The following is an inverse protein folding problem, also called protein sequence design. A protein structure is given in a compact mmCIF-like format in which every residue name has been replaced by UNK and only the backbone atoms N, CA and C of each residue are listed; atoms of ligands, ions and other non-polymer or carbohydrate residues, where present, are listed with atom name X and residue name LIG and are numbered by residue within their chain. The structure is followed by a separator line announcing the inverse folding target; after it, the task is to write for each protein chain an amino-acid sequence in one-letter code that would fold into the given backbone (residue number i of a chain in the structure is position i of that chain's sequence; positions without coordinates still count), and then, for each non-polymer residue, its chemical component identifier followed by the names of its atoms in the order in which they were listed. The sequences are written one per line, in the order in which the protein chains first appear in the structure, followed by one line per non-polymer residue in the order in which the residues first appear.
data_IF_262319177958
#
_entry.id   IF_262319177958
#
_cell.length_a   1.000
_cell.length_b   1.000
_cell.length_c   1.000
_cell.angle_alpha   90.00
_cell.angle_beta   90.00
_cell.angle_gamma   90.00
#
_symmetry.space_group_name_H-M   'P 1'
#
loop_
_entity.id
_entity.type
_entity.pdbx_description
1 polymer ?
#
# COMPACT_ATOMS: atom_id res chain seq x y z
N UNK A 1 -11.21 -15.14 -57.53
CA UNK A 1 -9.56 -15.37 -57.19
C UNK A 1 -9.86 -14.42 -55.39
N UNK A 2 -9.76 -15.24 -54.48
CA UNK A 2 -9.65 -14.85 -53.04
C UNK A 2 -8.82 -14.23 -52.52
N UNK A 3 -8.74 -13.07 -52.68
CA UNK A 3 -7.54 -12.41 -51.97
C UNK A 3 -7.69 -12.59 -50.34
N UNK A 4 -6.64 -13.65 -49.84
CA UNK A 4 -6.41 -13.78 -48.39
C UNK A 4 -6.28 -12.53 -47.86
N UNK A 5 -6.89 -12.13 -46.60
CA UNK A 5 -6.49 -11.01 -45.81
C UNK A 5 -5.93 -11.78 -44.63
N UNK A 6 -4.17 -10.93 -44.74
CA UNK A 6 -3.94 -11.73 -43.93
C UNK A 6 -4.07 -11.03 -42.59
N UNK A 7 -4.00 -11.31 -41.85
CA UNK A 7 -4.43 -10.67 -40.16
C UNK A 7 -2.85 -9.89 -39.93
N UNK A 8 -2.71 -8.83 -39.40
CA UNK A 8 -1.43 -8.43 -38.69
C UNK A 8 -0.97 -9.65 -38.00
N UNK A 9 0.36 -9.93 -38.00
CA UNK A 9 0.73 -10.39 -37.28
C UNK A 9 1.29 -9.43 -35.81
N UNK A 10 0.45 -9.29 -34.15
CA UNK A 10 0.90 -8.83 -33.32
C UNK A 10 2.30 -9.50 -33.20
N UNK A 11 3.64 -8.13 -32.74
CA UNK A 11 4.75 -8.39 -32.12
C UNK A 11 3.96 -8.80 -30.84
N UNK A 12 4.23 -9.97 -29.97
CA UNK A 12 4.09 -10.01 -28.56
C UNK A 12 5.61 -9.39 -27.87
N UNK A 13 5.43 -8.72 -27.10
CA UNK A 13 7.00 -8.17 -26.43
C UNK A 13 6.60 -8.74 -25.04
N UNK A 14 7.07 -9.01 -24.35
CA UNK A 14 7.42 -9.96 -23.02
C UNK A 14 7.85 -8.54 -21.77
N UNK A 15 6.86 -8.29 -21.05
CA UNK A 15 7.32 -7.20 -20.06
C UNK A 15 7.61 -8.10 -18.57
N UNK A 16 8.91 -7.37 -17.92
CA UNK A 16 8.69 -8.19 -16.62
C UNK A 16 9.18 -6.75 -15.50
N UNK A 17 7.99 -7.05 -14.54
CA UNK A 17 8.43 -5.66 -13.27
C UNK A 17 8.83 -6.03 -12.37
N UNK A 18 10.13 -5.81 -11.25
CA UNK A 18 10.32 -6.47 -10.26
C UNK A 18 10.49 -5.07 -9.24
N UNK A 19 9.31 -5.23 -8.20
CA UNK A 19 9.93 -3.84 -7.15
C UNK A 19 9.82 -4.86 -6.11
N UNK A 20 11.04 -4.25 -5.24
CA UNK A 20 11.34 -4.44 -3.98
C UNK A 20 11.23 -3.64 -2.78
N UNK A 21 10.57 -3.54 -2.11
CA UNK A 21 10.33 -2.49 -0.34
C UNK A 21 10.50 -3.15 0.65
N UNK A 22 11.13 -1.78 1.41
CA UNK A 22 11.90 -3.02 3.02
C UNK A 22 10.83 -1.94 3.50
N UNK A 23 10.26 -2.58 4.93
CA UNK A 23 9.59 -1.71 6.18
C UNK A 23 9.77 -2.07 7.55
N UNK A 24 9.60 -1.68 7.98
CA UNK A 24 10.49 -1.38 9.87
C UNK A 24 9.33 -2.38 10.48
N UNK A 25 9.15 -3.19 10.05
CA UNK A 25 8.16 -4.45 10.59
C UNK A 25 8.51 -5.83 10.50
N UNK A 26 8.52 -6.86 11.40
CA UNK A 26 8.42 -8.18 11.47
C UNK A 26 7.88 -8.85 9.95
N UNK A 27 8.54 -10.15 9.39
CA UNK A 27 7.76 -10.41 8.34
C UNK A 27 6.80 -11.10 8.31
N UNK A 28 6.50 -11.69 9.45
CA UNK A 28 5.38 -12.62 9.99
C UNK A 28 3.60 -11.49 9.82
N UNK A 29 4.24 -10.15 10.83
CA UNK A 29 3.09 -9.21 11.05
C UNK A 29 2.84 -8.43 9.67
N UNK A 30 3.74 -8.30 8.87
CA UNK A 30 3.36 -7.49 7.34
C UNK A 30 2.61 -8.77 6.20
N UNK A 31 3.17 -10.43 6.46
CA UNK A 31 2.59 -11.23 6.06
C UNK A 31 0.36 -11.36 6.72
N UNK A 32 0.93 -11.47 7.75
CA UNK A 32 -0.84 -11.44 8.14
C UNK A 32 -1.70 -10.20 7.47
N UNK A 33 -1.07 -9.06 7.11
CA UNK A 33 -1.71 -8.42 6.44
C UNK A 33 -1.88 -8.57 4.73
N UNK A 34 -1.25 -9.05 4.10
CA UNK A 34 -1.31 -9.35 2.80
C UNK A 34 -1.49 -10.49 2.26
N UNK A 35 -1.33 -11.72 3.29
CA UNK A 35 -1.77 -12.89 2.63
C UNK A 35 -2.02 -13.74 2.48
N UNK A 36 -4.06 -13.12 2.56
CA UNK A 36 -4.88 -13.39 2.12
C UNK A 36 -5.45 -12.99 0.52
N UNK A 37 -5.15 -13.59 -0.20
CA UNK A 37 -5.40 -13.40 -1.55
C UNK A 37 -6.82 -12.60 -2.11
N UNK A 38 -7.58 -13.11 -1.32
CA UNK A 38 -8.98 -12.87 -1.50
C UNK A 38 -9.29 -11.20 -1.16
N UNK A 39 -8.63 -10.59 -0.10
CA UNK A 39 -8.84 -9.31 0.51
C UNK A 39 -7.68 -8.41 0.40
N UNK A 40 -7.11 -8.33 -1.20
CA UNK A 40 -6.56 -7.70 -1.48
C UNK A 40 -7.02 -6.22 -1.63
N UNK A 41 -7.69 -5.63 -2.04
CA UNK A 41 -8.79 -4.00 -2.08
C UNK A 41 -8.25 -3.82 0.05
N UNK A 42 -7.92 -4.70 1.03
CA UNK A 42 -8.01 -4.30 2.49
C UNK A 42 -6.13 -3.24 2.25
N UNK A 43 -5.54 -3.80 1.48
CA UNK A 43 -4.41 -2.67 1.44
C UNK A 43 -3.70 -2.32 0.60
N UNK A 44 -4.55 -2.66 -1.08
CA UNK A 44 -3.84 -1.46 -2.04
C UNK A 44 -5.37 -0.49 -2.74
N UNK A 45 -5.29 0.15 -2.71
CA UNK A 45 -5.70 1.55 -2.59
C UNK A 45 -6.46 2.05 -4.16
N UNK A 46 -6.06 1.32 -5.16
CA UNK A 46 -6.36 0.98 -6.34
C UNK A 46 -7.90 0.19 -6.92
N UNK A 47 -7.77 -0.57 -5.88
CA UNK A 47 -9.05 -1.74 -5.71
C UNK A 47 -9.47 -1.20 -4.97
N UNK A 48 -10.91 -0.90 -5.50
CA UNK A 48 -12.75 -0.56 -4.49
C UNK A 48 -12.90 -1.84 -3.93
N UNK A 49 -12.53 -3.45 -4.73
CA UNK A 49 -13.60 -4.61 -4.38
C UNK A 49 -12.69 -5.57 -4.62
N UNK A 50 -12.49 -6.24 -3.65
CA UNK A 50 -12.13 -7.65 -3.81
C UNK A 50 -12.61 -9.13 -3.31
N UNK A 51 -13.11 -9.93 -3.94
CA UNK A 51 -14.05 -11.12 -3.18
C UNK A 51 -13.22 -12.38 -4.06
N UNK A 52 -13.82 -13.63 -3.38
CA UNK A 52 -13.29 -14.59 -3.61
C UNK A 52 -14.81 -14.97 -4.40
N UNK A 53 -14.94 -15.79 -5.66
CA UNK A 53 -16.48 -16.44 -6.42
C UNK A 53 -16.60 -17.52 -7.13
N UNK A 54 -14.85 -18.21 -6.26
CA UNK A 54 -14.56 -19.70 -6.77
C UNK A 54 -13.23 -20.53 -6.45
N UNK A 55 -13.87 -21.31 -6.82
CA UNK A 55 -11.98 -22.38 -6.13
C UNK A 55 -10.54 -21.46 -6.88
N UNK A 56 -10.09 -20.63 -5.92
CA UNK A 56 -8.90 -19.76 -6.21
C UNK A 56 -9.86 -18.98 -6.87
N UNK A 57 -10.14 -18.39 -7.58
CA UNK A 57 -10.62 -17.21 -8.05
C UNK A 57 -11.37 -16.16 -6.93
N UNK A 58 -10.65 -15.00 -7.29
CA UNK A 58 -11.22 -13.45 -6.58
C UNK A 58 -11.52 -12.79 -8.13
N UNK A 59 -12.56 -12.36 -8.31
CA UNK A 59 -13.30 -10.71 -8.99
C UNK A 59 -11.98 -9.38 -8.02
N UNK A 60 -11.79 -8.63 -8.79
CA UNK A 60 -11.29 -7.39 -8.23
C UNK A 60 -12.30 -6.38 -9.17
N UNK A 61 -12.69 -5.06 -8.51
CA UNK A 61 -12.88 -4.26 -9.05
C UNK A 61 -11.56 -2.68 -8.96
N UNK A 62 -11.59 -1.76 -10.09
CA UNK A 62 -11.00 -0.64 -9.82
C UNK A 62 -11.38 0.51 -9.27
N UNK A 63 -11.54 1.10 -8.41
CA UNK A 63 -12.75 2.18 -7.55
C UNK A 63 -13.26 3.35 -8.20
N UNK A 64 -12.07 3.97 -9.17
CA UNK A 64 -12.29 4.98 -9.85
C UNK A 64 -13.12 4.48 -11.32
N UNK A 65 -12.71 3.33 -12.15
CA UNK A 65 -12.98 3.31 -13.36
C UNK A 65 -14.27 2.16 -13.07
N UNK A 66 -14.00 1.53 -12.24
CA UNK A 66 -15.33 0.40 -11.78
C UNK A 66 -14.73 -1.01 -13.15
N UNK A 67 -14.50 -0.79 -13.43
CA UNK A 67 -13.14 -1.86 -14.58
C UNK A 67 -13.15 -3.24 -13.35
N UNK A 68 -13.39 -4.50 -13.93
CA UNK A 68 -13.28 -5.63 -13.36
C UNK A 68 -12.54 -6.98 -13.93
N UNK A 69 -11.66 -7.73 -13.33
CA UNK A 69 -11.34 -8.77 -13.94
C UNK A 69 -11.09 -9.56 -13.21
N UNK A 70 -10.73 -10.68 -12.99
CA UNK A 70 -10.89 -11.95 -12.18
C UNK A 70 -9.33 -12.34 -12.24
N UNK A 71 -8.91 -12.88 -11.36
CA UNK A 71 -7.66 -13.32 -10.75
C UNK A 71 -7.71 -14.86 -10.38
N UNK A 72 -6.73 -15.79 -10.55
CA UNK A 72 -6.32 -17.01 -10.20
C UNK A 72 -5.13 -17.67 -9.06
N UNK A 73 -5.38 -17.77 -8.37
CA UNK A 73 -4.36 -18.29 -7.65
C UNK A 73 -3.30 -19.58 -8.24
N UNK A 74 -2.28 -19.62 -8.36
CA UNK A 74 -1.35 -20.29 -8.90
C UNK A 74 -1.00 -21.09 -8.21
N UNK A 75 0.13 -20.53 -6.77
CA UNK A 75 0.67 -21.30 -6.01
C UNK A 75 0.14 -20.11 -4.56
N UNK A 76 0.52 -20.74 -3.25
CA UNK A 76 0.73 -20.02 -2.18
C UNK A 76 2.00 -21.36 -1.07
N UNK A 77 2.67 -20.26 -0.33
CA UNK A 77 4.00 -21.13 0.22
C UNK A 77 3.89 -20.25 1.65
N UNK A 78 4.48 -20.48 2.49
CA UNK A 78 5.20 -19.76 3.91
C UNK A 78 4.50 -18.08 3.62
N UNK A 79 4.94 -17.48 2.91
CA UNK A 79 5.14 -16.00 2.61
C UNK A 79 5.19 -15.39 1.44
N UNK A 80 4.74 -16.60 0.89
CA UNK A 80 4.82 -16.05 -0.78
C UNK A 80 2.96 -16.73 -1.54
N UNK A 81 2.74 -15.89 -2.39
CA UNK A 81 1.77 -16.31 -3.41
C UNK A 81 2.10 -15.86 -4.86
N UNK A 82 1.84 -16.93 -5.53
CA UNK A 82 1.62 -16.37 -7.50
C UNK A 82 0.38 -16.49 -7.41
N UNK A 83 -0.57 -15.52 -8.56
CA UNK A 83 -1.55 -15.80 -9.08
C UNK A 83 -1.77 -15.42 -10.64
N UNK A 84 -2.37 -15.19 -11.69
CA UNK A 84 -2.28 -14.94 -13.06
C UNK A 84 -3.85 -14.34 -12.88
N UNK A 85 -3.84 -13.26 -13.94
CA UNK A 85 -4.95 -12.40 -14.29
C UNK A 85 -5.62 -13.71 -15.53
N UNK A 86 -7.27 -14.24 -15.43
CA UNK A 86 -7.51 -15.08 -16.59
C UNK A 86 -9.12 -14.39 -17.16
N UNK A 87 -9.58 -13.68 -16.55
CA UNK A 87 -10.17 -12.69 -17.49
C UNK A 87 -10.05 -11.34 -16.81
N UNK A 88 -9.75 -10.22 -17.74
CA UNK A 88 -9.79 -8.52 -17.77
C UNK A 88 -9.37 -8.11 -18.86
N UNK A 89 -8.47 -7.14 -18.57
CA UNK A 89 -7.77 -5.79 -19.88
C UNK A 89 -7.26 -6.29 -21.11
N UNK A 90 -8.24 -5.93 -22.51
CA UNK A 90 -7.70 -6.73 -23.15
C UNK A 90 -6.42 -6.47 -24.14
N UNK A 91 -5.90 -5.32 -23.26
CA UNK A 91 -4.33 -5.29 -24.07
C UNK A 91 -3.56 -6.04 -23.17
N UNK A 92 -3.59 -6.91 -22.38
CA UNK A 92 -2.47 -7.92 -21.84
C UNK A 92 -2.83 -9.16 -21.52
N UNK A 93 -1.60 -9.95 -21.79
CA UNK A 93 -2.18 -11.51 -21.90
C UNK A 93 -0.83 -12.24 -21.14
N UNK A 94 -0.86 -13.32 -20.76
CA UNK A 94 -0.57 -14.31 -19.94
C UNK A 94 0.13 -13.19 -18.14
N UNK A 95 -0.62 -12.75 -17.93
CA UNK A 95 0.16 -11.89 -16.82
C UNK A 95 -0.18 -12.71 -15.41
N UNK A 96 1.22 -12.91 -14.83
CA UNK A 96 1.66 -13.99 -14.00
C UNK A 96 2.26 -12.44 -12.85
N UNK A 97 1.87 -12.81 -11.84
CA UNK A 97 2.42 -12.55 -10.45
C UNK A 97 2.19 -12.98 -9.52
N UNK A 98 4.16 -12.42 -8.57
CA UNK A 98 4.11 -13.13 -7.64
C UNK A 98 4.64 -12.60 -6.00
N UNK A 99 3.95 -12.18 -5.11
CA UNK A 99 4.31 -11.36 -3.96
C UNK A 99 5.09 -12.32 -2.85
N UNK A 100 6.66 -12.19 -2.71
CA UNK A 100 6.89 -12.61 -1.41
C UNK A 100 7.90 -11.72 -0.27
N UNK A 101 7.00 -12.14 0.62
CA UNK A 101 7.93 -11.62 2.29
C UNK A 101 9.57 -12.08 2.74
N UNK A 102 10.08 -11.46 2.43
CA UNK A 102 11.45 -11.52 3.53
C UNK A 102 12.10 -11.49 4.74
N UNK A 103 12.42 -12.04 5.76
CA UNK A 103 13.21 -11.58 6.75
C UNK A 103 14.21 -10.24 6.63
N UNK A 104 14.67 -9.75 7.06
CA UNK A 104 15.53 -8.70 7.28
C UNK A 104 16.15 -8.28 8.64
N UNK A 105 17.21 -8.06 8.98
CA UNK A 105 17.92 -7.67 10.30
C UNK A 105 17.11 -6.85 11.27
N UNK A 106 17.18 -6.63 12.25
CA UNK A 106 16.48 -5.73 13.35
C UNK A 106 15.17 -5.79 12.84
N UNK A 107 14.26 -6.70 13.19
CA UNK A 107 12.84 -6.81 13.30
C UNK A 107 12.18 -6.10 12.11
N UNK A 108 12.44 -6.29 11.09
CA UNK A 108 12.18 -5.66 9.57
C UNK A 108 11.93 -6.57 8.72
N UNK A 109 10.97 -6.36 7.16
CA UNK A 109 11.22 -7.23 6.70
C UNK A 109 10.82 -7.01 4.88
N UNK A 110 11.05 -7.38 3.79
CA UNK A 110 11.01 -7.01 2.96
C UNK A 110 10.42 -7.87 1.87
N UNK A 111 9.23 -6.67 1.08
CA UNK A 111 8.54 -7.65 0.33
C UNK A 111 9.16 -7.33 -1.54
N UNK A 112 8.86 -8.24 -1.87
CA UNK A 112 9.44 -8.30 -3.36
C UNK A 112 8.55 -8.81 -4.44
N UNK A 113 7.50 -7.93 -5.21
CA UNK A 113 6.47 -8.20 -5.96
C UNK A 113 7.23 -8.51 -7.55
N UNK A 114 7.28 -9.12 -7.92
CA UNK A 114 7.20 -9.52 -9.38
C UNK A 114 5.99 -9.82 -10.53
N UNK A 115 6.53 -8.91 -11.27
CA UNK A 115 5.43 -9.51 -12.23
C UNK A 115 5.60 -9.70 -14.03
N UNK A 116 5.36 -10.46 -14.62
CA UNK A 116 5.33 -10.38 -16.17
C UNK A 116 4.32 -10.70 -16.91
N UNK A 117 4.16 -10.26 -17.97
CA UNK A 117 3.30 -9.65 -18.73
C UNK A 117 3.49 -9.91 -20.34
N UNK A 118 2.49 -9.86 -21.53
CA UNK A 118 2.56 -9.62 -22.65
C UNK A 118 2.20 -8.69 -22.89
N UNK A 119 2.50 -7.62 -23.29
CA UNK A 119 2.11 -6.23 -23.65
C UNK A 119 1.23 -6.20 -25.01
N UNK A 120 1.05 -7.32 -25.62
CA UNK A 120 -0.02 -7.22 -26.83
C UNK A 120 -0.04 -5.75 -27.59
N UNK A 121 -0.53 -4.95 -27.87
CA UNK A 121 -0.47 -4.07 -28.98
C UNK A 121 0.31 -2.57 -28.35
N UNK A 122 0.37 -2.86 -27.04
CA UNK A 122 1.05 -1.44 -26.24
C UNK A 122 3.05 -2.12 -25.86
N UNK A 123 3.37 -0.71 -26.02
CA UNK A 123 4.87 -0.90 -25.77
C UNK A 123 4.98 -1.94 -24.78
N UNK A 124 6.37 -2.38 -24.64
CA UNK A 124 6.41 -3.48 -23.16
C UNK A 124 6.84 -2.00 -22.05
N UNK A 125 8.10 -1.04 -22.50
CA UNK A 125 7.44 0.21 -21.52
C UNK A 125 6.49 1.03 -21.13
N UNK A 126 4.94 1.31 -22.05
CA UNK A 126 4.10 1.33 -21.62
C UNK A 126 3.33 0.30 -20.76
N UNK A 127 3.14 -0.67 -20.85
CA UNK A 127 2.35 -1.36 -20.16
C UNK A 127 3.05 -1.61 -18.50
N UNK A 128 5.06 -1.28 -18.80
CA UNK A 128 5.63 -1.52 -17.84
C UNK A 128 5.27 -0.70 -17.19
N UNK A 129 4.96 1.05 -17.61
CA UNK A 129 4.28 1.83 -16.34
C UNK A 129 3.22 1.68 -15.78
N UNK A 130 1.90 1.60 -16.33
CA UNK A 130 1.11 1.21 -16.24
C UNK A 130 1.02 0.14 -14.57
N UNK A 131 1.26 -0.75 -15.68
CA UNK A 131 1.24 -2.38 -13.93
C UNK A 131 2.38 -1.52 -12.77
N UNK A 132 3.40 -0.96 -13.02
CA UNK A 132 4.13 -0.56 -12.15
C UNK A 132 3.17 0.80 -11.13
N UNK A 133 2.69 1.56 -11.88
CA UNK A 133 1.69 2.58 -10.65
C UNK A 133 0.92 1.79 -9.79
N UNK A 134 0.31 1.13 -10.51
CA UNK A 134 -0.61 -0.25 -9.69
C UNK A 134 0.30 -0.64 -8.55
N UNK A 135 1.20 -1.18 -8.69
CA UNK A 135 2.16 -2.21 -7.84
C UNK A 135 2.69 -1.55 -6.64
N UNK A 136 2.87 -0.14 -7.14
CA UNK A 136 3.80 1.13 -6.62
C UNK A 136 2.58 1.01 -5.33
N UNK A 137 1.46 1.66 -5.61
CA UNK A 137 0.79 2.05 -4.81
C UNK A 137 -0.18 1.40 -3.75
N UNK A 138 -0.09 -0.32 -3.63
CA UNK A 138 0.03 -0.83 -3.10
C UNK A 138 1.31 -1.12 -1.66
N UNK A 139 2.38 -1.10 -2.41
CA UNK A 139 3.72 -1.07 -1.51
C UNK A 139 3.93 0.30 -0.72
N UNK A 140 3.21 1.05 -1.10
CA UNK A 140 3.19 2.75 -0.53
C UNK A 140 2.10 2.69 0.48
N UNK A 141 1.24 2.33 -0.25
CA UNK A 141 0.11 2.16 1.20
C UNK A 141 0.26 1.58 2.37
N UNK A 142 1.00 0.26 2.06
CA UNK A 142 1.61 -1.07 3.22
C UNK A 142 2.55 0.30 4.41
N UNK A 143 3.56 0.87 3.26
CA UNK A 143 4.70 1.40 3.94
C UNK A 143 3.84 2.90 4.60
N UNK A 144 2.58 3.67 4.48
CA UNK A 144 2.86 4.46 5.31
C UNK A 144 1.45 4.15 6.36
N UNK A 145 1.20 2.56 6.21
CA UNK A 145 0.61 1.74 7.07
C UNK A 145 1.05 1.70 8.65
N UNK A 146 2.55 1.07 8.07
CA UNK A 146 3.44 0.50 8.67
C UNK A 146 3.78 2.02 9.98
N UNK A 147 4.08 3.24 9.07
CA UNK A 147 4.59 4.37 9.85
C UNK A 147 3.38 5.06 10.41
N UNK A 148 2.56 5.25 10.39
CA UNK A 148 1.28 5.50 11.26
C UNK A 148 1.46 4.43 12.32
N UNK A 149 1.45 3.11 12.09
CA UNK A 149 1.78 2.28 13.50
C UNK A 149 2.94 2.86 14.22
N UNK A 150 3.94 2.94 13.71
CA UNK A 150 5.24 3.07 14.86
C UNK A 150 4.95 4.58 15.59
N UNK A 151 3.63 5.72 14.74
CA UNK A 151 3.59 6.97 16.05
C UNK A 151 2.61 6.71 16.65
N UNK A 152 1.16 5.94 16.47
CA UNK A 152 -0.06 6.13 17.01
C UNK A 152 0.07 6.14 18.19
N UNK A 153 -0.37 6.62 19.34
CA UNK A 153 -0.60 6.41 20.68
C UNK A 153 -0.60 8.26 21.25
N UNK A 154 -0.44 8.32 22.43
CA UNK A 154 -0.59 9.35 23.64
C UNK A 154 0.46 9.89 23.25
N UNK A 155 1.00 11.03 23.07
CA UNK A 155 1.86 11.70 23.30
C UNK A 155 2.18 13.13 24.12
N UNK A 156 3.30 13.18 25.18
CA UNK A 156 2.92 14.06 26.38
C UNK A 156 3.79 15.03 26.48
N UNK A 157 3.60 16.59 26.48
CA UNK A 157 5.09 17.32 27.35
C UNK A 157 5.59 16.50 28.36
N UNK A 158 6.55 17.20 29.14
CA UNK A 158 7.34 16.59 29.98
C UNK A 158 6.23 17.29 31.21
N UNK A 159 5.51 18.12 31.35
CA UNK A 159 5.04 18.80 32.34
C UNK A 159 3.54 18.19 32.27
N UNK A 160 2.90 17.75 31.31
CA UNK A 160 1.89 16.92 31.42
C UNK A 160 0.69 18.13 30.73
N UNK A 161 1.23 19.03 30.54
CA UNK A 161 -0.07 20.15 29.91
C UNK A 161 -0.41 19.92 28.65
N UNK A 162 0.57 19.38 27.32
CA UNK A 162 -0.08 18.84 26.19
C UNK A 162 -0.48 17.64 26.80
N UNK A 163 -1.65 17.32 25.84
CA UNK A 163 -1.49 15.65 25.27
C UNK A 163 -2.19 15.92 24.16
N UNK A 164 -1.15 15.24 23.18
CA UNK A 164 -1.80 14.91 21.65
C UNK A 164 -1.62 13.24 21.24
N UNK A 165 -3.15 12.90 21.00
CA UNK A 165 -3.58 11.19 20.94
C UNK A 165 -3.39 11.20 19.18
N UNK A 166 -2.28 10.57 18.98
CA UNK A 166 -2.30 10.12 17.30
C UNK A 166 -3.09 8.85 16.80
N UNK A 167 -3.96 8.83 16.28
CA UNK A 167 -5.13 6.97 16.08
C UNK A 167 -4.74 6.75 14.67
N UNK A 168 -4.91 5.39 14.56
CA UNK A 168 -4.93 4.72 13.67
C UNK A 168 -5.60 5.02 12.21
N UNK A 169 -6.61 5.67 12.43
CA UNK A 169 -7.11 6.23 11.37
C UNK A 169 -6.64 7.83 10.90
N UNK A 170 -5.60 8.29 11.16
CA UNK A 170 -4.56 9.11 10.51
C UNK A 170 -5.70 10.29 11.51
N UNK A 171 -6.60 10.56 11.96
CA UNK A 171 -7.17 11.67 12.85
C UNK A 171 -6.19 11.91 14.18
N UNK A 172 -6.06 13.00 14.58
CA UNK A 172 -5.21 13.38 15.79
C UNK A 172 -6.46 14.37 16.77
N UNK A 173 -5.92 14.43 18.05
CA UNK A 173 -7.13 14.85 18.92
C UNK A 173 -5.83 15.75 20.19
N UNK A 174 -5.86 16.88 20.28
CA UNK A 174 -5.12 17.60 20.96
C UNK A 174 -5.50 18.04 22.40
N UNK A 175 -5.26 18.11 23.55
CA UNK A 175 -5.98 18.34 24.70
C UNK A 175 -4.49 19.02 24.91
N UNK A 176 -5.15 20.47 25.71
CA UNK A 176 -4.43 21.70 26.42
C UNK A 176 -4.55 21.93 28.02
N UNK A 177 -4.19 21.60 28.77
CA UNK A 177 -4.59 21.57 30.17
C UNK A 177 -5.89 21.29 30.10
N UNK A 178 -6.85 22.01 30.87
CA UNK A 178 -8.83 21.69 31.05
C UNK A 178 -9.22 21.76 30.19
N UNK A 179 -8.64 21.67 28.81
CA UNK A 179 -9.62 22.10 27.29
C UNK A 179 -9.12 20.33 26.46
N UNK A 180 -10.39 19.88 26.53
CA UNK A 180 -10.08 18.07 26.38
C UNK A 180 -9.74 17.90 24.61
N UNK A 181 -9.97 19.17 23.90
CA UNK A 181 -10.12 19.03 22.42
C UNK A 181 -9.54 20.63 22.07
N UNK A 182 -8.06 20.56 22.12
CA UNK A 182 -7.82 21.91 22.09
C UNK A 182 -7.82 22.15 20.42
N UNK A 183 -6.97 21.02 19.58
CA UNK A 183 -7.48 21.17 18.12
C UNK A 183 -7.61 19.59 17.60
N UNK A 184 -8.19 19.25 16.76
CA UNK A 184 -8.39 18.10 16.03
C UNK A 184 -8.35 18.32 14.33
N UNK A 185 -7.61 17.05 14.05
CA UNK A 185 -7.25 17.20 12.70
C UNK A 185 -7.07 15.48 12.14
N UNK A 186 -6.36 15.54 10.69
CA UNK A 186 -5.53 14.61 10.22
C UNK A 186 -4.06 14.95 10.46
N UNK A 187 -3.39 13.79 10.40
CA UNK A 187 -1.62 13.44 9.96
C UNK A 187 -1.83 13.13 9.02
N UNK A 188 -0.55 13.06 8.37
CA UNK A 188 0.44 12.29 7.02
C UNK A 188 1.57 11.77 8.08
N UNK A 189 2.62 10.39 7.74
CA UNK A 189 3.53 10.57 8.45
C UNK A 189 4.51 10.12 7.14
N UNK A 190 5.70 10.72 6.76
CA UNK A 190 6.51 10.81 5.40
C UNK A 190 7.92 10.15 6.43
N UNK A 191 8.38 9.21 6.27
CA UNK A 191 9.65 8.81 6.92
C UNK A 191 9.31 9.32 8.49
N UNK A 192 10.13 9.78 9.02
CA UNK A 192 9.46 10.50 10.58
C UNK A 192 9.30 11.84 10.64
N UNK A 193 9.07 12.37 9.67
CA UNK A 193 8.16 13.90 9.85
C UNK A 193 6.36 13.71 9.27
N UNK A 194 5.99 14.29 10.04
CA UNK A 194 4.08 14.57 10.56
C UNK A 194 4.05 15.96 9.85
N UNK A 195 2.97 15.88 8.86
CA UNK A 195 2.30 16.77 8.39
C UNK A 195 1.02 17.02 8.93
N UNK A 196 0.53 17.80 9.65
CA UNK A 196 -0.84 18.01 10.37
C UNK A 196 -1.64 19.23 9.60
N UNK A 197 -3.19 18.96 9.27
CA UNK A 197 -4.04 20.01 8.77
C UNK A 197 -4.95 19.62 9.77
N UNK A 198 -4.95 20.64 10.75
CA UNK A 198 -6.36 20.69 11.61
C UNK A 198 -7.88 20.86 10.66
N UNK A 199 -9.18 20.97 11.89
CA UNK A 199 -10.40 20.85 11.15
C UNK A 199 -10.53 22.39 10.81
N UNK A 200 -9.81 23.35 10.57
CA UNK A 200 -10.15 24.69 11.04
C UNK A 200 -9.39 24.83 9.04
N UNK A 201 -8.27 24.07 9.13
CA UNK A 201 -7.73 24.22 7.88
C UNK A 201 -5.83 24.96 8.24
N UNK A 202 -5.90 25.08 9.28
CA UNK A 202 -4.77 25.20 9.40
C UNK A 202 -3.74 24.09 9.93
N UNK A 203 -2.10 24.33 9.11
CA UNK A 203 -1.28 23.64 8.97
C UNK A 203 -0.32 23.45 9.99
N UNK A 204 0.19 22.24 10.41
CA UNK A 204 1.50 22.46 11.44
C UNK A 204 2.31 20.89 11.20
N UNK A 205 3.11 20.65 11.39
CA UNK A 205 4.50 20.31 11.21
C UNK A 205 4.82 18.98 12.45
N UNK A 206 6.09 17.87 12.19
CA UNK A 206 6.37 17.57 13.31
C UNK A 206 6.99 16.76 13.00
N UNK A 207 8.35 16.07 14.06
CA UNK A 207 9.12 15.23 13.54
C UNK A 207 9.39 14.08 14.80
N UNK A 208 8.95 12.51 14.13
CA UNK A 208 10.12 11.66 15.64
C UNK A 208 11.80 11.49 15.51
N UNK A 209 12.39 12.03 16.59
CA UNK A 209 13.56 11.92 16.72
C UNK A 209 14.10 10.83 18.10
N UNK A 210 14.75 9.80 17.75
CA UNK A 210 15.06 8.89 19.04
C UNK A 210 13.99 8.69 19.78
N UNK A 211 12.73 8.76 19.47
CA UNK A 211 11.30 7.93 20.10
C UNK A 211 10.51 9.21 20.87
N UNK A 212 11.00 10.74 20.33
CA UNK A 212 10.59 11.56 20.86
C UNK A 212 9.65 12.76 19.89
N UNK A 213 8.77 12.90 19.91
CA UNK A 213 7.89 13.63 19.14
C UNK A 213 8.22 15.06 19.21
N UNK A 214 8.85 16.39 18.17
CA UNK A 214 9.17 17.14 17.99
C UNK A 214 8.05 17.96 16.95
N UNK A 215 7.24 18.50 17.98
CA UNK A 215 5.71 19.55 17.12
C UNK A 215 6.05 20.66 17.49
N UNK A 216 5.90 21.42 16.41
CA UNK A 216 5.79 23.28 16.51
C UNK A 216 6.53 23.88 17.62
N UNK A 217 7.68 23.36 18.04
CA UNK A 217 8.21 24.10 19.35
C UNK A 217 8.69 23.33 20.65
N UNK A 218 7.14 22.14 20.56
CA UNK A 218 6.75 21.24 21.41
C UNK A 218 7.88 19.83 21.46
N UNK A 219 8.11 19.66 22.55
CA UNK A 219 8.71 18.23 22.67
C UNK A 219 7.43 17.45 23.85
N UNK A 220 7.26 15.98 22.78
CA UNK A 220 6.65 15.42 23.60
C UNK A 220 6.73 13.96 23.84
N UNK A 221 6.42 13.56 24.76
CA UNK A 221 7.06 11.87 24.87
C UNK A 221 5.92 10.48 24.78
N UNK A 222 6.06 10.03 24.61
CA UNK A 222 5.15 8.90 24.60
C UNK A 222 4.19 8.02 25.69
N UNK A 223 3.37 8.59 25.84
CA UNK A 223 2.87 7.91 27.29
C UNK A 223 2.89 6.32 27.06
N UNK A 224 3.46 6.15 28.54
CA UNK A 224 3.97 4.44 28.55
C UNK A 224 2.60 3.60 29.45
#
# INVERSE_FOLDING_TARGET
MHDANTAPTTVIGSARIELRREYDEPADAMWRRIHDFYAIADWQPVLGYSARIGDRLRECVVADSGERFVEQLVDQGERHYRYRIVDGPRYVTNYCSTIRVDDLPDDRCAITWVSTFDSGEMSEDEGAELFSGFLLAGLDALDIAVRIRAVVGMWVTADGHIRQELRADGRYDEARGARGSAYTGRYTVTGNHLDYVDDSGFTATGDVRDGVLHHEGLVLYRER
#
